data_IF_128370614839
#
_entry.id   IF_128370614839
#
_cell.length_a   1.000
_cell.length_b   1.000
_cell.length_c   1.000
_cell.angle_alpha   90.00
_cell.angle_beta   90.00
_cell.angle_gamma   90.00
#
_symmetry.space_group_name_H-M   'P 1'
#
loop_
_entity.id
_entity.type
_entity.pdbx_description
1 polymer ?
#
# COMPACT_ATOMS: atom_id res chain seq x y z
N UNK A 1 -6.33 6.66 -10.47
CA UNK A 1 -6.77 5.40 -9.85
C UNK A 1 -6.26 5.34 -8.01
N UNK A 2 -7.09 6.15 -6.87
CA UNK A 2 -7.13 6.01 -5.57
C UNK A 2 -6.55 4.95 -5.09
N UNK A 3 -5.51 4.82 -4.02
CA UNK A 3 -6.23 3.32 -3.40
C UNK A 3 -5.88 3.67 -1.93
N UNK A 4 -6.71 2.89 -0.95
CA UNK A 4 -7.32 2.88 0.07
C UNK A 4 -6.81 1.66 0.62
N UNK A 5 -5.44 1.96 1.63
CA UNK A 5 -4.91 0.62 2.40
C UNK A 5 -5.19 0.76 4.00
N UNK A 6 -5.29 -0.28 4.31
CA UNK A 6 -4.95 -0.24 5.68
C UNK A 6 -3.61 -0.92 6.55
N UNK A 7 -3.38 -0.88 7.74
CA UNK A 7 -2.33 -1.21 8.60
C UNK A 7 -1.35 -0.79 7.57
N UNK A 8 -0.91 0.24 6.78
CA UNK A 8 0.03 0.82 6.25
C UNK A 8 1.37 1.19 6.54
N UNK A 9 2.79 0.61 6.47
CA UNK A 9 3.60 0.99 6.87
C UNK A 9 4.95 1.72 5.95
N UNK A 10 4.60 2.94 6.13
CA UNK A 10 5.79 3.77 5.31
C UNK A 10 7.69 3.02 5.69
N UNK A 11 8.21 2.77 4.58
CA UNK A 11 9.58 2.20 4.60
C UNK A 11 10.03 3.17 3.50
N UNK A 12 11.39 3.80 4.31
CA UNK A 12 12.43 4.81 3.82
C UNK A 12 13.50 4.60 4.29
N UNK A 13 14.07 3.57 3.16
CA UNK A 13 15.49 3.08 3.28
C UNK A 13 15.12 1.88 4.74
N UNK A 14 16.18 2.34 6.00
CA UNK A 14 15.81 1.57 7.11
C UNK A 14 14.40 1.98 7.78
N UNK A 15 14.20 3.10 7.89
CA UNK A 15 12.91 3.77 9.06
C UNK A 15 11.78 3.09 8.67
N UNK A 16 10.92 2.89 9.25
CA UNK A 16 9.61 2.59 9.28
C UNK A 16 8.83 3.09 10.01
N UNK A 17 7.91 3.43 9.81
CA UNK A 17 7.15 4.09 10.41
C UNK A 17 5.35 3.51 10.40
N UNK A 18 4.57 3.78 10.90
CA UNK A 18 3.10 2.66 10.81
C UNK A 18 2.15 3.65 10.96
N UNK A 19 1.33 4.21 9.68
CA UNK A 19 0.59 5.19 9.23
C UNK A 19 -0.82 4.78 9.39
N UNK A 20 -1.28 3.24 9.74
CA UNK A 20 -2.56 3.00 9.88
C UNK A 20 -3.54 3.17 8.65
N UNK A 21 -4.36 3.19 8.59
CA UNK A 21 -4.99 3.74 7.39
C UNK A 21 -4.95 5.15 6.59
N UNK A 22 -4.77 4.78 5.15
CA UNK A 22 -4.42 6.02 4.39
C UNK A 22 -5.21 5.59 3.02
N UNK A 23 -4.85 6.86 2.24
CA UNK A 23 -5.52 7.37 0.89
C UNK A 23 -4.18 7.55 -0.20
N UNK A 24 -3.77 6.71 -1.19
CA UNK A 24 -2.46 7.01 -2.34
C UNK A 24 -3.26 7.54 -3.05
N UNK A 25 -2.90 8.68 -3.37
CA UNK A 25 -2.97 9.34 -5.13
C UNK A 25 -2.93 8.36 -6.03
N UNK A 26 -3.49 8.44 -7.05
CA UNK A 26 -3.25 6.94 -8.28
C UNK A 26 -1.86 8.02 -8.86
N UNK A 27 -1.94 9.19 -9.23
CA UNK A 27 -1.12 9.53 -10.34
C UNK A 27 0.12 9.26 -9.54
N UNK A 28 0.38 9.20 -8.25
CA UNK A 28 1.71 8.70 -7.47
C UNK A 28 2.31 7.69 -7.18
N UNK A 29 1.97 6.53 -7.71
CA UNK A 29 1.66 4.90 -7.91
C UNK A 29 2.43 4.54 -9.42
N UNK A 30 3.80 4.02 -8.74
CA UNK A 30 4.52 3.68 -9.94
C UNK A 30 4.61 2.60 -10.15
N UNK A 31 4.18 1.64 -8.72
CA UNK A 31 4.80 0.44 -8.75
C UNK A 31 3.47 -0.61 -8.14
N UNK A 32 2.87 -1.58 -8.50
CA UNK A 32 2.30 -2.22 -7.09
C UNK A 32 2.30 -3.95 -7.86
N UNK A 33 2.96 -4.67 -6.38
CA UNK A 33 3.00 -5.89 -6.38
C UNK A 33 2.49 -6.17 -4.90
N UNK A 34 1.92 -7.34 -5.34
CA UNK A 34 1.13 -8.52 -4.13
C UNK A 34 2.46 -9.65 -3.39
N UNK A 35 2.27 -9.30 -2.56
CA UNK A 35 2.95 -9.94 -1.60
C UNK A 35 2.82 -11.20 -0.95
N UNK A 36 1.48 -11.73 -1.28
CA UNK A 36 0.74 -12.47 -1.18
C UNK A 36 -0.29 -12.94 -2.45
N UNK A 37 -0.87 -14.31 -2.59
CA UNK A 37 -1.85 -14.50 -3.11
C UNK A 37 -3.33 -13.92 -2.37
N UNK A 38 -3.63 -12.73 -4.01
CA UNK A 38 -4.85 -12.09 -3.93
C UNK A 38 -5.92 -13.14 -4.27
N UNK A 39 -6.20 -13.65 -2.82
CA UNK A 39 -7.47 -14.47 -3.06
C UNK A 39 -8.35 -14.25 -4.33
N UNK A 40 -9.24 -15.52 -4.75
CA UNK A 40 -10.30 -15.08 -6.04
C UNK A 40 -10.92 -14.63 -5.37
N UNK A 41 -11.48 -13.20 -5.32
CA UNK A 41 -12.94 -12.26 -5.39
C UNK A 41 -13.77 -13.09 -5.92
N UNK A 42 -15.05 -13.97 -5.27
CA UNK A 42 -15.69 -14.49 -6.01
C UNK A 42 -16.61 -13.55 -6.62
#
# INVERSE_FOLDING_TARGET
MNLVVDNTVEVNGNEKTDIGMVVIRGNSVVTVEALEPVGRMQ
#
